data_IF_965447619385
#
_entry.id   IF_965447619385
#
_cell.length_a   1.000
_cell.length_b   1.000
_cell.length_c   1.000
_cell.angle_alpha   90.00
_cell.angle_beta   90.00
_cell.angle_gamma   90.00
#
_symmetry.space_group_name_H-M   'P 1'
#
loop_
_entity.id
_entity.type
_entity.pdbx_description
1 polymer ?
#
# COMPACT_ATOMS: atom_id res chain seq x y z
N UNK A 1 11.28 7.27 6.37
CA UNK A 1 11.81 6.53 5.31
C UNK A 1 11.00 5.56 5.35
N UNK A 2 10.81 4.69 3.97
CA UNK A 2 10.24 3.94 3.55
C UNK A 2 10.43 2.76 3.88
N UNK A 3 10.34 1.47 4.18
CA UNK A 3 9.84 0.30 4.29
C UNK A 3 9.11 -0.60 4.48
N UNK A 4 8.93 -2.10 4.30
CA UNK A 4 8.22 -2.68 4.35
C UNK A 4 8.37 -3.29 5.51
N UNK A 5 6.63 -3.06 6.34
CA UNK A 5 6.64 -3.95 7.45
C UNK A 5 6.00 -5.15 7.59
N UNK A 6 6.37 -6.07 8.13
CA UNK A 6 5.26 -7.24 8.37
C UNK A 6 3.66 -6.79 8.52
N UNK A 7 2.64 -7.52 8.11
CA UNK A 7 1.58 -6.97 7.57
C UNK A 7 0.49 -7.31 9.22
N UNK A 8 0.92 -8.04 10.47
CA UNK A 8 0.59 -8.50 11.40
C UNK A 8 1.06 -7.83 12.47
N UNK A 9 2.70 -6.63 12.35
CA UNK A 9 2.67 -5.65 13.25
C UNK A 9 2.49 -4.74 13.85
N UNK A 10 2.78 -4.85 15.41
CA UNK A 10 1.81 -3.74 16.48
C UNK A 10 1.31 -2.71 15.83
N UNK A 11 2.71 -1.96 15.18
CA UNK A 11 3.08 -0.86 15.15
C UNK A 11 1.94 -0.12 13.31
N UNK A 12 1.53 -1.15 12.97
CA UNK A 12 0.88 -1.08 11.80
C UNK A 12 -1.07 -1.33 12.29
N UNK A 13 -0.82 -1.83 13.00
CA UNK A 13 -2.04 -2.19 13.54
C UNK A 13 -2.51 -1.13 14.72
N UNK A 14 -1.77 -0.59 15.28
CA UNK A 14 -2.41 0.45 15.90
C UNK A 14 -2.39 2.05 15.24
N UNK A 15 -1.49 1.97 14.27
CA UNK A 15 -1.25 3.00 13.13
C UNK A 15 -3.11 2.63 11.73
N UNK A 16 -3.51 1.69 12.11
CA UNK A 16 -4.74 1.43 11.32
C UNK A 16 -5.78 1.68 11.93
N UNK A 17 -5.64 1.67 13.01
CA UNK A 17 -6.86 1.01 14.03
C UNK A 17 -7.11 2.79 14.30
N UNK A 18 -6.38 3.76 14.67
CA UNK A 18 -6.51 5.08 14.79
C UNK A 18 -6.06 5.97 14.38
N UNK A 19 -6.05 5.63 12.69
CA UNK A 19 -6.56 6.54 11.47
C UNK A 19 -8.09 6.98 11.21
N UNK A 20 -8.49 7.73 11.06
CA UNK A 20 -9.59 8.15 10.75
C UNK A 20 -10.22 7.67 9.45
N UNK A 21 -9.38 7.85 8.42
CA UNK A 21 -9.68 7.54 7.04
C UNK A 21 -9.57 5.67 6.75
N UNK A 22 -9.28 4.49 7.79
CA UNK A 22 -8.74 3.66 8.12
C UNK A 22 -10.25 2.59 7.80
N UNK A 23 -10.52 1.50 7.04
CA UNK A 23 -11.30 0.85 6.72
C UNK A 23 -10.93 -0.84 7.39
N UNK A 24 -12.12 -1.33 7.19
CA UNK A 24 -11.55 -2.75 7.72
C UNK A 24 -10.43 -3.18 6.45
N UNK A 25 -10.11 -2.76 5.48
CA UNK A 25 -9.31 -3.04 4.51
C UNK A 25 -7.43 -2.46 5.07
N UNK A 26 -7.57 -2.02 5.91
CA UNK A 26 -6.38 -1.71 6.66
C UNK A 26 -5.96 -2.56 7.75
N UNK A 27 -6.61 -3.24 8.12
CA UNK A 27 -6.87 -4.22 9.25
C UNK A 27 -5.72 -5.21 9.02
N UNK A 28 -4.78 -5.80 9.55
CA UNK A 28 -4.09 -6.58 9.44
C UNK A 28 -4.49 -8.19 9.16
N UNK A 29 -5.99 -8.02 9.81
CA UNK A 29 -6.37 -9.56 9.26
C UNK A 29 -7.02 -9.83 7.95
N UNK A 30 -7.60 -8.23 7.71
CA UNK A 30 -7.86 -8.85 5.84
C UNK A 30 -6.82 -8.98 5.22
N UNK A 31 -5.59 -8.72 5.24
CA UNK A 31 -4.26 -8.61 4.33
C UNK A 31 -4.00 -10.20 4.97
N UNK A 32 -3.94 -10.82 5.86
CA UNK A 32 -3.69 -11.84 6.43
C UNK A 32 -4.77 -12.92 5.74
N UNK A 33 -5.91 -12.90 6.07
CA UNK A 33 -6.96 -13.76 5.44
C UNK A 33 -6.40 -13.64 3.79
N UNK A 34 -6.16 -13.01 3.21
CA UNK A 34 -6.00 -13.36 1.60
C UNK A 34 -4.50 -13.82 1.80
N UNK A 35 -3.22 -13.76 2.49
CA UNK A 35 -1.88 -14.69 2.42
C UNK A 35 -2.55 -16.29 3.00
N UNK A 36 -3.44 -16.30 3.71
CA UNK A 36 -3.85 -17.58 3.89
C UNK A 36 -4.74 -18.00 2.47
N UNK A 37 -5.72 -17.59 2.35
CA UNK A 37 -6.67 -17.93 0.98
C UNK A 37 -6.12 -18.33 -0.29
N UNK A 38 -5.00 -17.05 -0.66
CA UNK A 38 -4.45 -16.94 -1.77
C UNK A 38 -2.50 -17.38 -1.99
N UNK A 39 -2.01 -17.19 -0.68
CA UNK A 39 -0.38 -17.88 -0.54
C UNK A 39 0.39 -16.58 -1.59
N UNK A 40 -0.46 -15.43 -1.10
CA UNK A 40 0.37 -14.54 -1.42
C UNK A 40 0.08 -13.26 -0.51
N UNK A 41 2.20 -12.99 -0.30
CA UNK A 41 2.67 -12.59 0.69
C UNK A 41 2.05 -10.71 1.03
N UNK A 42 1.58 -10.80 2.59
CA UNK A 42 0.86 -9.51 2.65
C UNK A 42 2.20 -8.74 3.64
N UNK A 43 2.07 -7.23 3.35
CA UNK A 43 2.52 -6.34 3.92
C UNK A 43 2.57 -5.09 3.89
N UNK A 44 3.03 -4.26 5.06
CA UNK A 44 2.25 -3.08 4.99
C UNK A 44 3.83 -2.08 4.74
N UNK A 45 3.38 -1.58 3.63
CA UNK A 45 4.52 -0.35 3.15
C UNK A 45 4.37 0.99 3.35
N UNK A 46 5.13 1.50 4.57
CA UNK A 46 5.29 2.07 5.64
C UNK A 46 5.66 3.81 5.10
N UNK A 47 5.55 4.70 5.36
CA UNK A 47 6.85 5.84 5.55
C UNK A 47 6.74 6.39 6.81
N UNK A 48 7.90 6.11 7.74
CA UNK A 48 8.05 7.06 9.44
C UNK A 48 8.79 8.03 9.30
N UNK A 49 8.34 8.49 10.43
CA UNK A 49 9.30 9.98 10.60
C UNK A 49 10.37 9.78 11.23
N UNK A 50 10.58 10.89 11.64
CA UNK A 50 12.36 11.61 12.37
C UNK A 50 12.07 10.55 13.47
N UNK A 51 11.07 10.22 14.39
CA UNK A 51 10.44 9.78 15.42
C UNK A 51 10.31 8.55 15.25
N UNK A 52 10.03 7.98 14.22
CA UNK A 52 10.10 5.94 13.71
C UNK A 52 8.34 6.05 13.90
N UNK A 53 7.46 7.07 14.05
CA UNK A 53 6.47 6.74 13.81
C UNK A 53 5.59 6.65 12.25
N UNK A 54 4.91 6.00 11.74
CA UNK A 54 4.16 6.00 10.69
C UNK A 54 3.53 7.03 10.63
N UNK A 55 4.20 7.78 10.13
CA UNK A 55 3.51 8.95 8.90
C UNK A 55 2.52 8.87 7.82
N UNK A 56 3.05 7.55 7.03
CA UNK A 56 2.10 7.36 5.74
C UNK A 56 2.32 6.06 5.51
N UNK A 57 1.18 4.90 4.89
CA UNK A 57 0.99 3.72 4.79
C UNK A 57 0.19 3.11 4.18
N UNK A 58 -0.16 2.05 3.55
CA UNK A 58 -0.73 1.16 2.79
C UNK A 58 -0.89 -0.62 2.53
N UNK A 59 -1.82 -1.28 3.14
CA UNK A 59 -1.26 -2.85 2.95
C UNK A 59 -1.17 -3.00 1.18
N UNK A 60 0.00 -3.76 1.11
CA UNK A 60 0.19 -4.56 -0.39
C UNK A 60 0.48 -6.02 0.00
N UNK A 61 -0.26 -6.35 -0.87
CA UNK A 61 -0.08 -8.04 -1.56
C UNK A 61 1.09 -8.05 -3.13
N UNK A 62 2.03 -8.76 -2.41
CA UNK A 62 2.82 -9.25 -3.50
C UNK A 62 2.35 -10.25 -4.02
N UNK A 63 1.86 -10.48 -5.68
CA UNK A 63 1.47 -11.12 -6.25
C UNK A 63 2.52 -11.87 -7.48
N UNK A 64 2.73 -12.72 -7.38
CA UNK A 64 3.51 -13.47 -8.64
C UNK A 64 2.97 -14.36 -9.24
N UNK A 65 3.40 -14.07 -10.72
CA UNK A 65 2.66 -14.81 -11.56
C UNK A 65 4.19 -15.37 -13.05
N UNK A 66 3.86 -16.48 -13.19
CA UNK A 66 4.65 -17.05 -14.51
C UNK A 66 4.50 -15.94 -15.89
N UNK A 67 3.38 -15.67 -16.16
CA UNK A 67 3.43 -14.73 -17.14
C UNK A 67 3.77 -13.62 -17.35
N UNK A 68 3.19 -12.87 -15.53
CA UNK A 68 2.74 -11.13 -15.53
C UNK A 68 4.22 -10.79 -14.66
N UNK A 69 5.02 -11.59 -14.00
CA UNK A 69 6.25 -11.49 -13.05
C UNK A 69 5.34 -11.22 -11.85
N UNK A 70 6.37 -10.02 -11.21
CA UNK A 70 6.19 -9.57 -9.97
C UNK A 70 5.25 -8.20 -10.24
N UNK A 71 4.32 -8.03 -8.81
CA UNK A 71 3.48 -7.41 -8.85
C UNK A 71 3.30 -6.58 -7.29
N UNK A 72 2.96 -5.87 -6.95
CA UNK A 72 2.96 -5.16 -5.39
C UNK A 72 1.05 -4.44 -5.70
N UNK A 73 -0.08 -5.53 -4.71
CA UNK A 73 -1.45 -4.53 -5.20
C UNK A 73 -1.66 -3.93 -3.90
N UNK A 74 -2.14 -3.00 -4.14
CA UNK A 74 -2.59 -2.32 -2.51
C UNK A 74 -3.70 -3.05 -1.68
N UNK A 75 -4.54 -3.69 -2.49
CA UNK A 75 -5.15 -5.20 -1.69
C UNK A 75 -6.24 -5.90 -3.10
N UNK A 76 -5.55 -7.10 -3.05
CA UNK A 76 -6.76 -7.68 -4.41
C UNK A 76 -7.75 -8.01 -4.03
N UNK A 77 -8.77 -8.33 -4.60
CA UNK A 77 -9.93 -8.31 -4.41
C UNK A 77 -11.06 -8.00 -3.51
N UNK A 78 -10.56 -6.59 -3.62
CA UNK A 78 -11.08 -5.18 -2.52
C UNK A 78 -11.06 -4.34 -4.00
N UNK A 79 -12.32 -3.53 -3.61
CA UNK A 79 -12.59 -2.55 -4.93
C UNK A 79 -11.53 -1.05 -4.48
N UNK A 80 -11.64 -1.00 -3.07
CA UNK A 80 -10.73 0.21 -2.62
C UNK A 80 -9.81 0.56 -1.63
N UNK A 81 -9.06 0.30 -1.62
CA UNK A 81 -7.31 0.55 -0.29
C UNK A 81 -6.95 1.96 -0.36
N UNK A 82 -7.03 2.71 0.16
CA UNK A 82 -6.75 4.65 0.06
C UNK A 82 -5.30 4.16 0.74
N UNK A 83 -4.09 4.91 0.57
CA UNK A 83 -2.95 5.36 1.07
C UNK A 83 -3.69 6.09 2.73
N UNK A 84 -3.27 5.67 3.87
CA UNK A 84 -3.27 6.16 4.95
C UNK A 84 -2.07 7.10 5.45
N UNK A 85 -2.35 8.54 5.25
CA UNK A 85 -1.20 9.54 5.81
C UNK A 85 -1.61 10.44 6.52
N UNK A 86 -0.98 11.09 7.79
CA UNK A 86 -0.93 12.08 8.83
C UNK A 86 -0.88 13.60 8.05
N UNK A 87 -0.42 13.62 6.81
CA UNK A 87 -0.67 14.72 5.95
C UNK A 87 -0.47 14.47 4.70
N UNK A 88 -0.66 15.12 3.56
CA UNK A 88 -0.79 15.37 2.43
C UNK A 88 0.50 15.34 1.57
N UNK A 89 1.75 16.12 2.37
CA UNK A 89 3.00 15.82 2.40
C UNK A 89 3.64 14.17 2.93
N UNK A 90 3.40 13.52 3.56
CA UNK A 90 3.28 12.10 3.95
C UNK A 90 3.03 11.76 3.08
N UNK A 91 1.82 11.64 1.94
CA UNK A 91 1.37 11.05 1.05
C UNK A 91 2.17 11.06 -0.36
N UNK A 92 2.27 12.73 -0.44
CA UNK A 92 2.97 13.27 -1.85
C UNK A 92 4.54 12.13 -2.00
N UNK A 93 4.83 12.22 -0.38
CA UNK A 93 6.37 11.59 -0.31
C UNK A 93 6.62 10.11 -0.50
N UNK A 94 5.66 9.18 0.02
CA UNK A 94 5.46 8.03 -0.11
C UNK A 94 4.85 7.54 -1.76
N UNK A 95 4.18 7.75 -2.25
CA UNK A 95 3.64 7.99 -3.99
C UNK A 95 4.53 8.27 -4.96
N UNK A 96 5.41 9.57 -4.18
CA UNK A 96 6.50 9.71 -5.04
C UNK A 96 7.88 8.73 -5.08
N UNK A 97 8.05 7.90 -3.80
CA UNK A 97 9.34 6.96 -3.58
C UNK A 97 8.53 5.57 -4.59
N UNK A 98 7.27 5.70 -4.50
CA UNK A 98 6.54 4.21 -5.27
C UNK A 98 6.80 4.44 -6.71
N UNK A 99 7.38 6.02 -7.55
CA UNK A 99 7.07 6.00 -8.64
C UNK A 99 9.02 5.86 -8.88
N UNK A 100 9.62 6.74 -8.08
CA UNK A 100 10.98 6.66 -8.25
C UNK A 100 11.46 5.65 -8.32
N UNK A 101 11.31 4.49 -7.38
CA UNK A 101 11.81 3.36 -7.28
C UNK A 101 11.09 1.91 -8.10
N UNK A 102 9.82 2.28 -8.66
CA UNK A 102 9.27 1.95 -9.86
C UNK A 102 10.10 1.61 -11.22
N UNK A 103 10.34 3.07 -11.40
CA UNK A 103 11.19 3.72 -12.63
C UNK A 103 12.67 3.15 -12.67
N UNK A 104 12.84 3.20 -11.41
CA UNK A 104 14.77 2.85 -11.56
C UNK A 104 14.49 0.73 -11.47
N UNK A 105 13.49 0.50 -11.41
CA UNK A 105 13.51 -1.04 -11.27
C UNK A 105 13.57 -1.70 -9.87
N UNK A 106 13.58 -0.83 -8.71
CA UNK A 106 14.22 -1.48 -7.69
C UNK A 106 13.26 -2.38 -7.12
N UNK A 107 11.89 -1.65 -7.46
CA UNK A 107 10.49 -2.35 -7.00
C UNK A 107 9.55 -3.10 -8.15
N UNK A 108 8.53 -3.88 -7.75
CA UNK A 108 8.04 -4.64 -9.50
C UNK A 108 6.55 -3.45 -9.46
N UNK A 109 6.01 -3.89 -10.94
CA UNK A 109 5.06 -3.18 -10.69
C UNK A 109 4.04 -2.47 -9.65
N UNK A 110 4.09 -1.76 -9.48
CA UNK A 110 2.79 -1.41 -8.98
C UNK A 110 1.44 -0.92 -9.26
N UNK A 111 0.31 -1.45 -8.20
CA UNK A 111 -0.83 -0.99 -8.15
C UNK A 111 -1.68 -0.92 -7.56
N UNK A 112 -1.97 0.64 -7.06
CA UNK A 112 -2.89 1.00 -6.02
C UNK A 112 -4.06 1.03 -6.20
N UNK A 113 -4.69 0.77 -5.63
CA UNK A 113 -6.71 0.75 -5.94
C UNK A 113 -7.27 1.52 -5.39
N UNK A 114 -6.87 2.93 -5.42
CA UNK A 114 -7.31 4.05 -5.04
C UNK A 114 -6.82 5.07 -6.69
N UNK A 115 -7.64 6.54 -6.13
CA UNK A 115 -6.92 7.86 -6.91
C UNK A 115 -5.90 8.26 -5.92
N UNK A 116 -4.96 8.24 -6.46
CA UNK A 116 -3.61 9.26 -5.88
C UNK A 116 -3.71 10.23 -6.39
N UNK A 117 -2.79 11.30 -5.74
CA UNK A 117 -2.45 12.35 -5.95
C UNK A 117 -1.62 12.62 -7.55
N UNK A 118 -2.76 13.07 -8.46
CA UNK A 118 -2.00 13.01 -9.80
C UNK A 118 -0.50 13.84 -10.07
N UNK A 119 0.37 13.47 -9.93
CA UNK A 119 1.82 13.97 -10.65
C UNK A 119 1.52 14.52 -12.11
N UNK A 120 1.61 15.44 -12.66
CA UNK A 120 0.91 15.56 -14.20
C UNK A 120 1.20 14.46 -15.16
N UNK A 121 0.01 13.84 -15.86
CA UNK A 121 0.55 12.62 -17.05
C UNK A 121 -0.21 11.35 -16.41
N UNK A 122 -0.92 11.13 -15.89
CA UNK A 122 -1.73 10.10 -15.64
C UNK A 122 -3.06 10.48 -15.53
N UNK A 123 -4.17 9.03 -16.55
CA UNK A 123 -5.27 9.18 -16.05
C UNK A 123 -5.45 7.95 -15.78
N UNK A 124 -6.55 7.90 -14.45
CA UNK A 124 -7.01 6.85 -13.89
C UNK A 124 -8.27 6.03 -14.75
N UNK A 125 -8.37 4.89 -15.13
CA UNK A 125 -9.33 3.91 -15.77
C UNK A 125 -10.72 3.41 -14.12
N UNK A 126 -11.79 4.17 -14.89
CA UNK A 126 -12.85 4.24 -14.11
C UNK A 126 -13.30 2.28 -13.43
N UNK A 127 -13.53 1.88 -12.02
CA UNK A 127 -13.98 0.79 -11.74
C UNK A 127 -15.05 0.69 -12.57
N UNK A 128 -15.25 -0.88 -13.18
CA UNK A 128 -16.30 -1.35 -13.41
C UNK A 128 -17.37 -1.32 -12.36
N UNK A 129 -18.52 -0.69 -13.34
CA UNK A 129 -20.09 -1.00 -13.01
C UNK A 129 -20.57 -2.01 -12.83
#
# INVERSE_FOLDING_TARGET
MISEMPIGSPAWASFACSHPSATLFHQPVWAQLLEECYGHRAFALVLSDRSGQIAAGMPMVEMRSRLTGRRWVSLPFTDHCAPLASSEGALADLVGWLVEKQAAGEIPSVEVRWALPVKQGVHARQPYV
#
